data_IF_176853788590
#
_entry.id   IF_176853788590
#
_cell.length_a   1.000
_cell.length_b   1.000
_cell.length_c   1.000
_cell.angle_alpha   90.00
_cell.angle_beta   90.00
_cell.angle_gamma   90.00
#
_symmetry.space_group_name_H-M   'P 1'
#
loop_
_entity.id
_entity.type
_entity.pdbx_description
1 polymer ?
#
# COMPACT_ATOMS: atom_id res chain seq x y z
N UNK A 1 -5.84 4.43 0.10
CA UNK A 1 -4.48 3.61 -0.75
C UNK A 1 -3.50 4.71 -1.66
N UNK A 2 -4.61 6.10 -1.74
CA UNK A 2 -3.69 7.29 -2.60
C UNK A 2 -2.49 7.52 -1.69
N UNK A 3 -1.51 7.18 -0.28
CA UNK A 3 -0.42 7.51 -0.36
C UNK A 3 0.67 6.77 -1.12
N UNK A 4 0.27 5.10 -1.26
CA UNK A 4 1.48 4.54 -1.90
C UNK A 4 1.75 4.93 -3.63
N UNK A 5 0.27 5.05 -4.20
CA UNK A 5 0.00 5.23 -5.42
C UNK A 5 0.80 6.59 -5.48
N UNK A 6 0.79 7.79 -4.77
CA UNK A 6 1.59 8.75 -4.76
C UNK A 6 3.12 8.88 -4.51
N UNK A 7 3.51 7.89 -3.84
CA UNK A 7 4.99 7.78 -3.75
C UNK A 7 5.27 6.97 -4.34
N UNK A 8 4.74 5.57 -4.84
CA UNK A 8 5.46 4.50 -5.84
C UNK A 8 5.78 3.67 -4.60
N UNK A 9 5.66 3.87 -3.30
CA UNK A 9 6.05 3.01 -2.56
C UNK A 9 5.64 1.77 -1.76
N UNK A 10 5.93 0.92 -2.24
CA UNK A 10 5.36 -0.81 -1.91
C UNK A 10 5.32 -0.94 -0.19
N UNK A 11 5.59 -0.57 0.34
CA UNK A 11 5.13 -0.15 1.73
C UNK A 11 4.95 0.83 2.18
N UNK A 12 4.10 1.26 3.74
CA UNK A 12 4.39 2.14 4.34
C UNK A 12 4.39 2.29 5.92
N UNK A 13 5.36 2.99 6.36
CA UNK A 13 5.11 3.26 7.57
C UNK A 13 3.99 3.36 8.46
N UNK A 14 3.90 2.82 10.17
CA UNK A 14 2.43 2.85 10.77
C UNK A 14 3.15 3.53 12.14
N UNK A 15 2.64 5.28 11.96
CA UNK A 15 3.32 6.40 12.91
C UNK A 15 2.48 6.12 14.44
N UNK A 16 2.19 5.78 15.15
CA UNK A 16 1.34 6.53 16.27
C UNK A 16 2.51 7.26 17.21
N UNK A 17 1.98 8.48 17.86
CA UNK A 17 2.54 9.38 18.75
C UNK A 17 4.21 9.25 18.58
N UNK A 18 4.35 9.62 17.07
CA UNK A 18 5.89 9.84 16.94
C UNK A 18 6.86 8.63 17.08
N UNK A 19 6.38 7.43 16.89
CA UNK A 19 6.86 6.34 16.86
C UNK A 19 6.41 5.39 15.79
N UNK A 20 7.43 4.68 15.37
CA UNK A 20 7.02 3.94 13.89
C UNK A 20 6.76 2.59 15.27
N UNK A 21 5.74 2.12 14.76
CA UNK A 21 5.13 1.09 15.61
C UNK A 21 4.70 -0.47 14.51
N UNK A 22 4.85 -0.35 13.13
CA UNK A 22 4.51 -1.49 12.43
C UNK A 22 5.08 -0.45 10.43
N UNK A 23 4.72 -1.64 9.72
CA UNK A 23 4.71 -1.72 8.63
C UNK A 23 3.67 -2.38 8.19
N UNK A 24 3.51 -1.58 7.30
CA UNK A 24 2.05 -2.44 5.94
C UNK A 24 2.87 -2.84 4.55
N UNK A 25 2.69 -3.63 4.02
CA UNK A 25 3.17 -3.75 2.90
C UNK A 25 1.97 -3.85 1.60
N UNK A 26 2.29 -4.04 0.54
CA UNK A 26 1.16 -4.16 -0.50
C UNK A 26 0.84 -5.43 -0.38
N UNK A 27 1.69 -6.41 -0.15
CA UNK A 27 1.25 -8.11 -0.53
C UNK A 27 0.22 -8.34 1.01
N UNK A 28 0.44 -7.45 1.99
CA UNK A 28 -0.78 -7.32 3.28
C UNK A 28 -2.06 -6.80 2.81
N UNK A 29 -1.84 -5.99 1.70
CA UNK A 29 -3.39 -5.48 1.31
C UNK A 29 -4.17 -6.26 0.30
N UNK A 30 -2.92 -6.82 -0.12
CA UNK A 30 -3.54 -7.65 -1.20
C UNK A 30 -4.21 -8.88 -0.92
N UNK A 31 -3.59 -9.58 0.64
CA UNK A 31 -4.96 -10.68 1.38
C UNK A 31 -6.15 -10.26 1.86
N UNK A 32 -5.99 -8.80 2.27
CA UNK A 32 -6.95 -8.50 2.80
C UNK A 32 -8.27 -7.97 1.76
N UNK A 33 -7.98 -7.23 0.60
CA UNK A 33 -8.79 -6.46 0.40
C UNK A 33 -9.72 -7.64 -1.05
N UNK A 34 -10.83 -6.90 -1.11
CA UNK A 34 -11.68 -7.77 -2.37
C UNK A 34 -11.07 -7.43 -3.64
N UNK A 35 -10.97 -8.36 -4.19
CA UNK A 35 -10.55 -9.03 -5.88
C UNK A 35 -10.35 -7.76 -6.70
N UNK A 36 -11.37 -7.07 -6.48
CA UNK A 36 -11.85 -6.00 -7.64
C UNK A 36 -10.89 -5.07 -6.86
N UNK A 37 -10.94 -4.66 -5.69
CA UNK A 37 -9.87 -3.28 -4.92
C UNK A 37 -8.84 -3.54 -5.52
N UNK A 38 -8.11 -4.99 -5.08
CA UNK A 38 -6.91 -5.56 -5.33
C UNK A 38 -6.49 -4.98 -6.67
N UNK A 39 -7.04 -5.27 -8.09
CA UNK A 39 -6.65 -5.07 -9.10
C UNK A 39 -6.26 -3.74 -9.27
N UNK A 40 -7.06 -2.70 -8.79
CA UNK A 40 -6.95 -1.38 -9.49
C UNK A 40 -5.54 -0.78 -8.25
N UNK A 41 -5.63 -1.65 -7.53
CA UNK A 41 -4.51 -0.96 -6.52
C UNK A 41 -3.21 -1.75 -7.00
N UNK A 42 -2.51 -2.95 -7.39
CA UNK A 42 -1.90 -3.24 -8.66
C UNK A 42 -1.80 -2.70 -9.47
N UNK A 43 -2.03 -2.20 -10.33
CA UNK A 43 -2.05 -1.65 -11.53
C UNK A 43 -1.87 0.15 -10.89
N UNK A 44 -2.29 0.61 -10.21
CA UNK A 44 -1.57 2.05 -9.81
C UNK A 44 -0.31 1.54 -9.19
N UNK A 45 0.28 0.87 -8.53
CA UNK A 45 1.32 0.80 -8.14
C UNK A 45 2.83 0.15 -8.90
N UNK A 46 2.37 -0.80 -9.83
CA UNK A 46 2.86 -1.58 -10.65
C UNK A 46 3.08 -0.77 -12.15
N UNK A 47 2.36 0.57 -12.31
CA UNK A 47 2.09 1.08 -13.51
C UNK A 47 3.20 1.91 -13.33
N UNK A 48 4.48 1.48 -14.02
CA UNK A 48 5.83 2.06 -14.31
C UNK A 48 5.52 2.77 -15.79
N UNK A 49 5.55 3.59 -15.89
CA UNK A 49 5.50 4.66 -17.49
C UNK A 49 6.54 3.62 -18.26
#
# INVERSE_FOLDING_TARGET
MHAMEEHRTRRLPVIDEHRLIGVITEAELARHLPEKQLRHFVESICATP
#
